data_IF_340815063234
#
_entry.id   IF_340815063234
#
_cell.length_a   1.000
_cell.length_b   1.000
_cell.length_c   1.000
_cell.angle_alpha   90.00
_cell.angle_beta   90.00
_cell.angle_gamma   90.00
#
_symmetry.space_group_name_H-M   'P 1'
#
loop_
_entity.id
_entity.type
_entity.pdbx_description
1 polymer ?
#
# COMPACT_ATOMS: atom_id res chain seq x y z
N UNK A 1 38.00 3.78 -10.39
CA UNK A 1 38.12 3.22 -9.82
C UNK A 1 38.83 3.54 -8.47
N UNK A 2 38.55 4.76 -8.32
CA UNK A 2 38.50 5.36 -6.88
C UNK A 2 37.12 5.49 -6.36
N UNK A 3 36.30 5.64 -6.52
CA UNK A 3 34.84 5.22 -6.47
C UNK A 3 34.48 4.15 -5.72
N UNK A 4 34.34 3.05 -6.04
CA UNK A 4 34.31 1.90 -5.53
C UNK A 4 34.78 1.58 -4.13
N UNK A 5 36.07 2.18 -4.33
CA UNK A 5 36.70 1.86 -2.48
C UNK A 5 36.04 2.95 -1.56
N UNK A 6 35.96 3.56 -2.30
CA UNK A 6 34.97 4.82 -0.93
C UNK A 6 33.98 4.29 -0.79
N UNK A 7 32.96 3.49 -2.08
CA UNK A 7 31.57 3.11 -1.74
C UNK A 7 31.88 1.39 -0.98
N UNK A 8 33.47 0.95 -0.78
CA UNK A 8 33.07 -0.29 0.28
C UNK A 8 33.78 0.30 1.23
N UNK A 9 34.77 1.03 1.37
CA UNK A 9 34.57 2.00 2.44
C UNK A 9 33.33 2.58 3.33
N UNK A 10 32.42 3.29 3.03
CA UNK A 10 31.47 3.52 2.86
C UNK A 10 30.38 2.15 3.93
N UNK A 11 30.61 1.50 3.47
CA UNK A 11 29.95 0.19 3.39
C UNK A 11 30.43 -0.49 4.82
N UNK A 12 31.77 -0.55 4.78
CA UNK A 12 32.36 -1.12 5.80
C UNK A 12 32.20 -0.36 7.23
N UNK A 13 32.11 1.02 7.41
CA UNK A 13 31.79 1.60 8.58
C UNK A 13 30.42 1.41 9.26
N UNK A 14 30.31 0.15 9.57
CA UNK A 14 29.34 -0.65 10.46
C UNK A 14 28.68 0.43 11.33
N UNK A 15 29.39 1.53 11.75
CA UNK A 15 28.80 2.21 13.12
C UNK A 15 28.21 3.33 12.60
N UNK A 16 28.20 4.12 11.18
CA UNK A 16 27.54 5.36 10.97
C UNK A 16 26.35 4.21 10.16
N UNK A 17 25.69 3.53 10.01
CA UNK A 17 25.10 2.63 9.33
C UNK A 17 24.05 2.28 10.57
N UNK A 18 24.58 1.46 11.95
CA UNK A 18 24.04 1.40 12.99
C UNK A 18 23.23 2.78 13.25
N UNK A 19 24.08 3.75 13.30
CA UNK A 19 23.35 5.02 13.99
C UNK A 19 22.18 5.89 13.17
N UNK A 20 22.22 5.50 11.70
CA UNK A 20 21.41 5.93 10.71
C UNK A 20 20.03 4.99 10.66
N UNK A 21 20.15 3.12 11.01
CA UNK A 21 18.85 2.60 11.14
C UNK A 21 18.70 2.81 12.91
N UNK A 22 19.55 3.15 13.83
CA UNK A 22 18.73 3.58 15.39
C UNK A 22 17.60 4.73 14.77
N UNK A 23 18.18 6.02 14.64
CA UNK A 23 17.90 7.16 13.83
C UNK A 23 16.43 7.00 13.49
N UNK A 24 16.30 6.38 12.43
CA UNK A 24 15.09 5.74 11.11
C UNK A 24 14.00 5.34 12.11
N UNK A 25 14.54 4.30 13.13
CA UNK A 25 13.64 3.49 13.76
C UNK A 25 12.72 4.50 14.54
N UNK A 26 13.52 5.32 15.43
CA UNK A 26 13.43 6.43 16.49
C UNK A 26 12.20 6.88 15.59
N UNK A 27 12.02 7.55 14.62
CA UNK A 27 11.71 8.34 13.66
C UNK A 27 10.41 7.92 13.97
N UNK A 28 10.58 6.33 13.16
CA UNK A 28 9.13 5.60 13.13
C UNK A 28 8.46 5.55 13.90
N UNK A 29 9.02 5.42 15.43
CA UNK A 29 8.10 5.15 16.48
C UNK A 29 7.64 6.00 17.21
N UNK A 30 8.02 7.11 16.78
CA UNK A 30 7.19 8.29 17.13
C UNK A 30 6.28 9.19 15.96
N UNK A 31 5.90 8.24 15.22
CA UNK A 31 4.92 8.12 14.31
C UNK A 31 3.40 8.25 15.26
N UNK A 32 2.63 9.20 14.95
CA UNK A 32 1.47 9.09 15.47
C UNK A 32 0.29 8.23 15.25
N UNK A 33 0.50 7.39 14.22
CA UNK A 33 -0.48 6.61 14.24
C UNK A 33 0.13 4.93 14.86
N UNK A 34 0.96 4.83 14.35
CA UNK A 34 2.21 3.77 15.33
C UNK A 34 2.07 4.05 16.52
N UNK A 35 2.34 5.30 17.56
CA UNK A 35 1.80 5.18 18.67
C UNK A 35 0.24 5.39 19.41
N UNK A 36 -0.75 5.49 18.34
CA UNK A 36 -1.93 4.80 18.20
C UNK A 36 -2.42 3.69 18.44
N UNK A 37 -1.60 2.89 17.39
CA UNK A 37 -1.22 1.68 17.57
C UNK A 37 -1.01 0.82 18.59
N UNK A 38 0.32 0.74 19.00
CA UNK A 38 0.42 0.53 20.31
C UNK A 38 -0.41 0.66 21.34
N UNK A 39 -0.47 1.91 21.87
CA UNK A 39 -2.03 1.94 22.62
C UNK A 39 -2.81 1.09 22.82
N UNK A 40 -3.45 1.06 21.57
CA UNK A 40 -4.38 0.16 21.47
C UNK A 40 -4.31 -1.37 21.68
N UNK A 41 -3.09 -1.71 21.18
CA UNK A 41 -3.11 -3.04 21.34
C UNK A 41 -2.16 -3.57 22.35
N UNK A 42 -2.05 -2.69 23.33
CA UNK A 42 -0.59 -3.05 24.16
C UNK A 42 -1.03 -4.13 24.99
N UNK A 43 -2.38 -4.72 25.02
CA UNK A 43 -2.87 -5.59 25.50
C UNK A 43 -2.46 -7.09 25.03
N UNK A 44 -2.67 -7.11 24.05
CA UNK A 44 -2.38 -7.94 23.27
C UNK A 44 -0.94 -7.93 22.52
N UNK A 45 0.06 -7.31 22.49
CA UNK A 45 1.22 -7.44 22.19
C UNK A 45 2.45 -7.58 23.60
N UNK A 46 3.38 -8.42 22.88
CA UNK A 46 4.29 -9.03 23.87
C UNK A 46 5.60 -7.97 25.09
N UNK A 47 6.04 -8.05 25.72
CA UNK A 47 6.71 -7.17 26.14
C UNK A 47 8.05 -6.53 25.18
N UNK A 48 8.55 -7.80 24.47
CA UNK A 48 9.35 -7.90 23.32
C UNK A 48 8.77 -7.61 22.60
N UNK A 49 7.48 -7.11 21.67
CA UNK A 49 7.19 -7.02 20.64
C UNK A 49 7.43 -5.75 19.60
N UNK A 50 7.93 -4.51 20.07
CA UNK A 50 7.94 -3.51 20.02
C UNK A 50 9.87 -3.84 19.47
N UNK A 51 10.59 -4.18 20.01
CA UNK A 51 12.21 -4.57 19.78
C UNK A 51 11.90 -5.36 19.04
N UNK A 52 11.10 -6.82 18.32
CA UNK A 52 10.94 -7.38 17.38
C UNK A 52 10.55 -6.97 16.55
N UNK A 53 9.58 -6.23 16.73
CA UNK A 53 8.69 -5.67 15.39
C UNK A 53 9.40 -4.19 14.49
N UNK A 54 10.38 -3.83 15.26
CA UNK A 54 11.13 -2.99 14.84
C UNK A 54 11.15 -2.34 12.94
N UNK A 55 11.90 -3.22 12.57
CA UNK A 55 11.45 -3.48 11.21
C UNK A 55 9.96 -3.30 10.45
N UNK A 56 9.17 -3.77 11.17
CA UNK A 56 7.77 -3.81 10.40
C UNK A 56 7.36 -2.38 10.64
N UNK A 57 7.53 -1.63 12.11
CA UNK A 57 7.10 -0.47 11.99
C UNK A 57 7.73 0.74 11.43
N UNK A 58 9.03 0.46 11.03
CA UNK A 58 9.80 1.27 10.17
C UNK A 58 9.21 1.04 8.46
N UNK A 59 8.75 -0.31 8.04
CA UNK A 59 8.06 -0.87 6.86
C UNK A 59 6.65 -0.14 6.51
N UNK A 60 5.85 -0.19 7.48
CA UNK A 60 4.61 0.71 7.18
C UNK A 60 4.70 2.01 7.25
N UNK A 61 5.56 2.84 8.23
CA UNK A 61 5.98 4.45 7.89
C UNK A 61 6.82 5.14 6.88
N UNK A 62 7.10 4.17 6.45
CA UNK A 62 7.81 4.22 4.98
C UNK A 62 7.36 4.10 3.87
N UNK A 63 6.28 2.91 3.40
CA UNK A 63 5.40 2.89 2.42
C UNK A 63 4.38 3.79 2.37
N UNK A 64 3.77 3.86 3.96
CA UNK A 64 2.59 4.91 3.86
C UNK A 64 3.32 6.48 3.29
N UNK A 65 4.59 6.52 3.94
CA UNK A 65 5.49 7.86 3.80
C UNK A 65 5.33 7.88 1.53
N UNK A 66 5.90 6.85 1.35
CA UNK A 66 5.95 7.15 -0.18
C UNK A 66 4.61 7.09 -0.75
N UNK A 67 3.52 6.38 -0.56
CA UNK A 67 2.37 6.49 -1.22
C UNK A 67 1.97 8.09 -0.86
N UNK A 68 1.82 8.86 0.36
CA UNK A 68 1.60 10.14 0.27
C UNK A 68 2.39 11.23 -0.45
N UNK A 69 3.23 10.54 -0.91
CA UNK A 69 4.30 11.80 -1.84
C UNK A 69 3.99 11.19 -2.81
N UNK A 70 2.98 10.64 -3.64
CA UNK A 70 2.95 9.86 -4.69
C UNK A 70 3.94 8.81 -5.53
N UNK A 71 4.90 8.51 -4.62
CA UNK A 71 5.90 7.28 -5.35
C UNK A 71 5.36 6.52 -5.24
N UNK A 72 5.79 5.56 -6.33
CA UNK A 72 5.61 4.34 -6.68
C UNK A 72 5.94 3.34 -5.30
N UNK A 73 4.69 2.85 -4.75
CA UNK A 73 4.86 1.87 -3.73
C UNK A 73 4.90 0.26 -3.86
N UNK A 74 5.46 -0.25 -3.14
CA UNK A 74 5.57 -1.36 -2.86
C UNK A 74 4.54 -2.75 -3.55
N UNK A 75 3.39 -2.04 -3.84
CA UNK A 75 2.03 -2.64 -3.75
C UNK A 75 1.55 -1.99 -4.13
N UNK A 76 0.93 -1.67 -5.58
CA UNK A 76 0.20 -0.99 -6.18
C UNK A 76 -1.26 -1.52 -6.45
N UNK A 77 -2.10 -0.29 -5.64
CA UNK A 77 -3.29 -0.39 -5.23
C UNK A 77 -3.67 -0.95 -4.39
N UNK A 78 -2.58 -1.17 -3.25
CA UNK A 78 -2.97 -1.26 -1.77
C UNK A 78 -2.60 -0.29 -1.05
N UNK A 79 -2.60 -0.37 0.52
CA UNK A 79 -2.42 0.46 1.50
C UNK A 79 -1.40 -0.30 2.60
N UNK A 80 -0.47 0.06 3.40
CA UNK A 80 0.04 -1.02 4.54
C UNK A 80 -0.89 -0.55 5.74
N UNK A 81 -0.86 -1.46 6.71
CA UNK A 81 -1.22 -1.38 8.04
C UNK A 81 -1.00 -2.08 8.95
N UNK A 82 -0.59 -1.59 10.07
CA UNK A 82 -0.55 -2.43 11.36
C UNK A 82 -1.28 -3.20 11.72
N UNK A 83 -0.93 -4.47 12.03
CA UNK A 83 -1.70 -5.56 12.66
C UNK A 83 -1.09 -6.30 13.89
N UNK A 84 -1.78 -6.49 15.04
CA UNK A 84 -0.79 -7.42 15.81
C UNK A 84 -1.61 -8.70 16.04
N UNK A 85 -0.27 -9.69 15.58
CA UNK A 85 -0.53 -11.24 15.36
C UNK A 85 0.22 -12.08 16.29
N UNK A 86 -0.30 -12.58 16.65
CA UNK A 86 0.13 -13.90 17.97
C UNK A 86 1.08 -13.08 18.82
N UNK A 87 1.17 -11.70 19.46
CA UNK A 87 1.51 -10.89 20.41
C UNK A 87 3.29 -10.18 19.64
N UNK A 88 2.90 -10.29 18.27
CA UNK A 88 4.03 -9.47 17.68
C UNK A 88 2.94 -8.17 16.53
N UNK A 89 4.17 -7.55 16.14
CA UNK A 89 3.69 -6.21 14.93
C UNK A 89 4.16 -6.74 13.62
N UNK A 90 2.97 -6.92 12.79
CA UNK A 90 3.20 -7.11 11.48
C UNK A 90 3.07 -5.98 10.63
N UNK A 91 3.01 -6.02 9.46
CA UNK A 91 2.27 -5.34 8.27
C UNK A 91 1.60 -6.25 7.62
N UNK A 92 -0.02 -5.71 7.00
CA UNK A 92 -0.47 -6.11 6.21
C UNK A 92 -0.93 -4.64 5.02
N UNK A 93 -1.50 -5.60 4.09
CA UNK A 93 -1.77 -4.38 3.19
C UNK A 93 -3.02 -4.90 2.46
N UNK A 94 -3.87 -3.92 2.95
CA UNK A 94 -5.04 -3.96 2.19
C UNK A 94 -5.62 -2.73 1.29
N UNK A 95 -6.32 -3.62 0.14
CA UNK A 95 -6.94 -2.94 -0.97
C UNK A 95 -7.76 -1.47 -0.96
N UNK A 96 -7.19 -0.39 -1.88
CA UNK A 96 -7.34 0.90 -1.59
C UNK A 96 -9.09 0.82 -2.11
N UNK A 97 -9.41 1.88 -1.96
CA UNK A 97 -11.21 2.30 -2.01
C UNK A 97 -11.07 2.24 -4.08
N UNK A 98 -10.73 2.93 -4.55
CA UNK A 98 -9.93 2.82 -6.22
C UNK A 98 -9.72 1.56 -6.59
N UNK A 99 -8.66 0.03 -6.09
CA UNK A 99 -9.02 -0.89 -6.35
C UNK A 99 -10.13 -2.01 -6.32
N UNK A 100 -10.64 -1.21 -5.09
CA UNK A 100 -12.00 -2.43 -4.56
C UNK A 100 -12.99 -1.79 -6.09
N UNK A 101 -13.19 -0.63 -6.40
CA UNK A 101 -13.80 -0.39 -7.26
C UNK A 101 -13.92 -0.73 -8.74
N UNK A 102 -12.77 -0.92 -9.11
CA UNK A 102 -11.92 -1.06 -10.12
C UNK A 102 -11.88 -2.68 -10.55
N UNK A 103 -11.23 -3.58 -9.37
CA UNK A 103 -11.77 -4.97 -9.34
C UNK A 103 -13.50 -5.12 -9.65
N UNK A 104 -14.74 -4.69 -8.82
CA UNK A 104 -16.02 -4.46 -9.46
C UNK A 104 -16.05 -4.26 -10.52
N UNK A 105 -15.71 -3.35 -11.31
CA UNK A 105 -16.21 -2.93 -12.67
C UNK A 105 -15.54 -4.27 -13.77
N UNK A 106 -14.58 -4.46 -13.34
CA UNK A 106 -13.54 -5.42 -13.90
C UNK A 106 -14.44 -7.09 -14.05
N UNK A 107 -14.62 -7.37 -12.52
CA UNK A 107 -15.62 -8.48 -12.45
C UNK A 107 -17.27 -8.41 -12.79
N UNK A 108 -17.80 -7.05 -13.18
CA UNK A 108 -18.54 -6.68 -13.75
C UNK A 108 -18.79 -7.13 -15.55
N UNK A 109 -17.76 -7.16 -16.17
CA UNK A 109 -17.32 -7.11 -17.27
C UNK A 109 -16.94 -8.23 -17.76
N UNK A 110 -16.01 -8.96 -16.82
CA UNK A 110 -16.19 -10.39 -16.60
C UNK A 110 -17.13 -11.08 -17.51
N UNK A 111 -18.25 -11.00 -16.45
CA UNK A 111 -19.26 -11.73 -16.49
C UNK A 111 -20.09 -12.10 -18.36
N UNK A 112 -19.39 -10.67 -18.99
CA UNK A 112 -20.11 -10.82 -20.58
C UNK A 112 -19.12 -11.21 -21.38
N UNK A 113 -19.33 -12.41 -22.20
CA UNK A 113 -17.98 -12.93 -22.86
C UNK A 113 -18.67 -12.78 -24.62
N UNK A 114 -18.04 -11.78 -25.00
CA UNK A 114 -18.70 -11.02 -26.33
C UNK A 114 -17.83 -12.07 -27.64
N UNK A 115 -18.90 -13.41 -28.02
CA UNK A 115 -18.62 -13.69 -29.44
C UNK A 115 -19.03 -13.22 -30.43
N UNK A 116 -18.12 -12.79 -31.71
CA UNK A 116 -18.32 -12.47 -32.76
C UNK A 116 -18.79 -10.45 -32.38
N UNK A 117 -18.34 -10.48 -31.48
CA UNK A 117 -19.22 -8.82 -30.96
C UNK A 117 -18.24 -7.51 -32.82
N UNK A 118 -18.45 -6.79 -32.57
CA UNK A 118 -17.98 -6.01 -33.45
C UNK A 118 -17.00 -4.78 -32.17
N UNK A 119 -16.19 -4.33 -32.70
CA UNK A 119 -15.41 -3.37 -31.88
C UNK A 119 -15.88 -2.15 -31.44
N UNK A 120 -16.79 -1.31 -32.42
CA UNK A 120 -17.55 -0.41 -32.41
C UNK A 120 -19.06 -0.31 -31.46
N UNK A 121 -18.78 -1.40 -30.76
CA UNK A 121 -20.18 -1.56 -30.04
C UNK A 121 -19.78 -2.34 -28.86
N UNK A 122 -18.36 -2.41 -28.70
CA UNK A 122 -18.13 -3.28 -27.20
C UNK A 122 -17.87 -2.15 -25.90
N UNK A 123 -17.79 -0.81 -26.33
CA UNK A 123 -18.01 0.11 -25.62
C UNK A 123 -19.52 0.73 -25.29
N UNK A 124 -20.14 0.61 -25.74
CA UNK A 124 -21.74 1.10 -25.86
C UNK A 124 -22.00 1.30 -24.57
N UNK A 125 -22.56 2.64 -23.83
CA UNK A 125 -22.92 2.95 -22.75
C UNK A 125 -24.46 3.56 -22.67
N UNK A 126 -25.24 3.46 -22.04
CA UNK A 126 -26.26 4.08 -21.62
C UNK A 126 -26.10 5.74 -21.27
N UNK A 127 -24.87 6.09 -21.02
CA UNK A 127 -24.41 7.61 -20.82
C UNK A 127 -24.35 8.14 -21.92
N UNK A 128 -24.22 7.67 -23.22
CA UNK A 128 -23.97 7.86 -24.74
C UNK A 128 -24.92 7.56 -25.20
N UNK A 129 -26.52 7.12 -24.74
CA UNK A 129 -27.66 7.21 -25.93
C UNK A 129 -28.23 8.51 -26.13
N UNK A 130 -28.49 8.56 -27.35
CA UNK A 130 -29.02 9.85 -27.82
C UNK A 130 -30.66 9.53 -27.72
N UNK A 131 -31.41 9.78 -26.76
CA UNK A 131 -32.73 9.84 -26.90
C UNK A 131 -33.60 10.34 -28.31
N UNK A 132 -34.33 9.63 -29.14
CA UNK A 132 -34.99 10.08 -30.02
C UNK A 132 -35.81 10.11 -29.71
N UNK A 133 -37.11 11.58 -29.62
CA UNK A 133 -38.53 11.32 -29.42
C UNK A 133 -39.08 10.71 -30.30
N UNK A 134 -38.95 9.97 -31.08
CA UNK A 134 -40.12 9.29 -31.75
C UNK A 134 -40.85 7.69 -31.04
N UNK A 135 -39.80 7.31 -29.73
CA UNK A 135 -39.91 5.95 -29.24
C UNK A 135 -40.49 5.92 -27.82
N UNK A 136 -40.63 7.47 -27.34
CA UNK A 136 -40.84 7.78 -25.76
C UNK A 136 -42.45 7.42 -25.53
N UNK A 137 -42.91 6.47 -26.02
CA UNK A 137 -44.25 6.23 -25.81
C UNK A 137 -44.62 4.62 -25.98
N UNK A 138 -44.47 3.69 -25.31
CA UNK A 138 -45.04 2.62 -24.97
C UNK A 138 -44.89 1.94 -23.51
#
# INVERSE_FOLDING_TARGET
MEDMRKRIAMLMDSRQWRDRYFKMVKEALQDPEVQAFLKQHTGELADDAIDRGTAKIYEFVSERNKIARGELPLAPGYKPTLVAANGLIDVAYEPTDAKIAADEEAKQASLVTSVNMPKDIRGASLTNYDPTDERMDA
#
